data_IF_441923293085
#
_entry.id   IF_441923293085
#
_cell.length_a   1.000
_cell.length_b   1.000
_cell.length_c   1.000
_cell.angle_alpha   90.00
_cell.angle_beta   90.00
_cell.angle_gamma   90.00
#
_symmetry.space_group_name_H-M   'P 1'
#
loop_
_entity.id
_entity.type
_entity.pdbx_description
1 polymer ?
#
# COMPACT_ATOMS: atom_id res chain seq x y z
N UNK A 1 -18.11 -1.48 9.40
CA UNK A 1 -17.10 -1.72 10.06
C UNK A 1 -16.75 -1.48 11.55
N UNK A 2 -17.30 -2.20 12.35
CA UNK A 2 -16.76 -2.26 13.81
C UNK A 2 -15.62 -1.51 14.01
N UNK A 3 -15.68 -0.43 14.97
CA UNK A 3 -14.20 0.06 15.55
C UNK A 3 -14.31 -0.18 16.74
N UNK A 4 -13.38 -0.99 17.17
CA UNK A 4 -13.06 -1.52 18.59
C UNK A 4 -11.76 -0.56 19.59
N UNK A 5 -12.50 -0.10 20.13
CA UNK A 5 -10.98 1.11 21.08
C UNK A 5 -10.58 0.22 21.81
N UNK A 6 -9.44 -0.48 21.89
CA UNK A 6 -8.55 -0.84 22.56
C UNK A 6 -8.20 -0.51 23.98
N UNK A 7 -7.68 -1.58 24.63
CA UNK A 7 -7.33 -0.78 26.45
C UNK A 7 -6.14 -0.21 26.15
N UNK A 8 -6.00 1.04 26.79
CA UNK A 8 -4.54 1.38 26.55
C UNK A 8 -3.27 0.81 26.83
N UNK A 9 -3.47 -0.57 27.47
CA UNK A 9 -2.20 -1.43 28.17
C UNK A 9 -1.71 -1.77 26.63
N UNK A 10 -2.89 -1.58 25.58
CA UNK A 10 -2.46 -2.83 24.07
C UNK A 10 -1.89 -1.74 23.27
N UNK A 11 -0.84 -0.82 23.42
CA UNK A 11 -0.27 0.36 22.71
C UNK A 11 0.56 -0.47 21.15
N UNK A 12 1.37 -1.33 21.34
CA UNK A 12 2.70 -1.73 20.92
C UNK A 12 2.22 -3.40 20.00
N UNK A 13 1.36 -3.29 19.90
CA UNK A 13 0.99 -5.10 19.17
C UNK A 13 0.49 -4.41 17.86
N UNK A 14 1.60 -5.44 17.08
CA UNK A 14 1.24 -5.27 15.54
C UNK A 14 1.29 -6.94 14.91
N UNK A 15 0.71 -6.94 13.97
CA UNK A 15 0.97 -8.32 13.31
C UNK A 15 -0.09 -9.08 13.45
N UNK A 16 0.12 -10.66 13.26
CA UNK A 16 -1.54 -11.58 13.42
C UNK A 16 -1.20 -12.27 14.60
N UNK A 17 -2.22 -11.83 15.02
CA UNK A 17 -2.40 -13.27 16.62
C UNK A 17 -3.66 -14.06 16.23
N UNK A 18 -3.52 -15.27 16.68
CA UNK A 18 -4.35 -16.16 15.85
C UNK A 18 -5.48 -16.04 14.62
N UNK A 19 -6.21 -15.51 14.64
CA UNK A 19 -7.16 -15.30 13.36
C UNK A 19 -7.80 -13.84 13.48
N UNK A 20 -6.69 -12.85 14.02
CA UNK A 20 -6.70 -11.45 14.32
C UNK A 20 -5.83 -10.99 13.42
N UNK A 21 -5.91 -9.79 13.20
CA UNK A 21 -4.53 -9.01 12.84
C UNK A 21 -4.93 -7.49 13.46
N UNK A 22 -3.97 -7.36 13.68
CA UNK A 22 -3.33 -5.57 14.62
C UNK A 22 -2.64 -4.88 13.73
N UNK A 23 -3.26 -3.95 12.76
CA UNK A 23 -3.03 -3.00 11.97
C UNK A 23 -3.16 -1.52 12.58
N UNK A 24 -1.95 -1.36 12.70
CA UNK A 24 -1.88 0.65 12.89
C UNK A 24 -1.90 1.54 11.82
N UNK A 25 -2.63 2.65 12.12
CA UNK A 25 -2.97 3.38 11.02
C UNK A 25 -1.51 4.36 10.68
N UNK A 26 -1.42 4.86 9.85
CA UNK A 26 -0.19 5.96 9.53
C UNK A 26 -0.85 7.32 10.37
N UNK A 27 -2.29 7.63 11.05
CA UNK A 27 -2.70 8.83 11.92
C UNK A 27 -2.44 8.15 13.75
N UNK A 28 -2.46 6.58 13.75
CA UNK A 28 -1.59 6.25 15.14
C UNK A 28 -3.01 5.53 15.50
N UNK A 29 -3.79 5.06 14.43
CA UNK A 29 -5.30 4.65 15.25
C UNK A 29 -4.62 2.63 15.21
N UNK A 30 -5.46 2.08 16.73
CA UNK A 30 -5.13 0.48 15.95
C UNK A 30 -6.60 0.05 15.20
N UNK A 31 -6.36 -0.70 14.30
CA UNK A 31 -7.74 -1.20 13.77
C UNK A 31 -6.70 -2.78 14.11
N UNK A 32 -8.41 -3.89 14.58
CA UNK A 32 -8.17 -4.87 14.93
C UNK A 32 -8.91 -5.55 13.70
N UNK A 33 -8.50 -6.53 13.02
CA UNK A 33 -9.42 -7.05 11.76
C UNK A 33 -8.93 -8.21 11.79
N UNK A 34 -10.34 -9.27 11.80
CA UNK A 34 -10.46 -10.78 11.73
C UNK A 34 -9.92 -11.12 10.13
N UNK A 35 -9.10 -12.00 10.44
CA UNK A 35 -8.85 -12.67 9.15
C UNK A 35 -9.63 -13.25 8.20
N UNK A 36 -9.86 -12.56 6.73
CA UNK A 36 -10.76 -13.74 6.07
C UNK A 36 -10.53 -15.43 5.59
N UNK A 37 -11.05 -16.31 5.63
CA UNK A 37 -10.81 -17.67 5.00
C UNK A 37 -10.34 -17.68 3.76
N UNK A 38 -8.83 -17.92 3.54
CA UNK A 38 -8.94 -17.93 1.82
C UNK A 38 -8.19 -19.35 1.33
N UNK A 39 -8.65 -20.33 2.00
CA UNK A 39 -8.07 -21.72 1.96
C UNK A 39 -8.67 -22.26 0.71
N UNK A 40 -10.17 -22.07 0.64
CA UNK A 40 -10.60 -22.09 -0.76
C UNK A 40 -11.03 -21.59 -1.64
N UNK A 41 -10.17 -20.26 -1.62
CA UNK A 41 -10.57 -19.34 -2.75
C UNK A 41 -9.92 -19.48 -4.06
N UNK A 42 -10.27 -20.13 -5.20
CA UNK A 42 -10.29 -19.92 -6.53
C UNK A 42 -9.97 -18.45 -7.09
N UNK A 43 -8.77 -17.85 -7.52
CA UNK A 43 -9.28 -16.82 -8.40
C UNK A 43 -8.84 -16.69 -9.57
N UNK A 44 -9.78 -16.29 -10.32
CA UNK A 44 -9.97 -15.93 -11.70
C UNK A 44 -8.75 -15.69 -12.54
N UNK A 45 -8.72 -15.57 -13.76
CA UNK A 45 -7.35 -15.10 -14.47
C UNK A 45 -7.52 -13.89 -14.08
N UNK A 46 -8.68 -12.77 -14.38
CA UNK A 46 -8.40 -11.62 -14.61
C UNK A 46 -7.62 -11.14 -12.80
N UNK A 47 -8.04 -11.67 -11.77
CA UNK A 47 -8.52 -11.78 -10.47
C UNK A 47 -6.28 -11.87 -10.56
N UNK A 48 -6.29 -13.10 -10.35
CA UNK A 48 -4.33 -13.21 -11.04
C UNK A 48 -3.66 -12.12 -11.61
N UNK A 49 -4.30 -11.84 -13.00
CA UNK A 49 -3.71 -10.52 -13.68
C UNK A 49 -3.22 -9.72 -13.13
N UNK A 50 -4.47 -8.91 -12.60
CA UNK A 50 -4.55 -7.87 -11.51
C UNK A 50 -3.17 -7.72 -10.47
N UNK A 51 -3.70 -9.35 -9.61
CA UNK A 51 -2.50 -8.96 -8.61
C UNK A 51 -1.08 -9.05 -9.11
N UNK A 52 -0.97 -9.67 -10.58
CA UNK A 52 0.45 -9.50 -10.90
C UNK A 52 0.78 -8.38 -11.40
N UNK A 53 0.12 -7.43 -12.06
CA UNK A 53 -0.01 -5.98 -11.85
C UNK A 53 0.32 -5.31 -11.21
N UNK A 54 -0.31 -5.34 -9.49
CA UNK A 54 -0.37 -4.48 -8.29
C UNK A 54 1.08 -5.03 -7.83
N UNK A 55 1.56 -6.47 -8.10
CA UNK A 55 3.47 -6.63 -7.53
C UNK A 55 3.86 -5.49 -8.14
N UNK A 56 4.15 -5.83 -10.01
CA UNK A 56 4.69 -4.97 -10.17
C UNK A 56 4.52 -3.81 -10.09
N UNK A 57 3.66 -2.90 -9.90
CA UNK A 57 3.25 -1.43 -9.28
C UNK A 57 4.44 -1.15 -8.27
N UNK A 58 4.14 -2.09 -7.15
CA UNK A 58 4.72 -2.05 -6.01
C UNK A 58 6.20 -2.13 -5.71
N UNK A 59 6.75 -2.78 -6.83
CA UNK A 59 8.05 -2.48 -7.52
C UNK A 59 9.07 -1.32 -7.81
N UNK A 60 7.57 -0.93 -8.46
CA UNK A 60 8.24 0.64 -9.21
C UNK A 60 8.13 1.86 -8.19
N UNK A 61 6.95 1.43 -7.42
CA UNK A 61 6.85 2.30 -6.43
C UNK A 61 7.83 2.41 -5.34
N UNK A 62 8.35 1.62 -5.07
CA UNK A 62 9.77 1.12 -4.07
C UNK A 62 10.50 1.65 -4.78
N UNK A 63 11.17 1.20 -6.48
CA UNK A 63 12.71 1.98 -6.98
C UNK A 63 12.38 3.54 -6.86
N UNK A 64 10.95 4.15 -7.38
CA UNK A 64 10.83 5.90 -7.46
C UNK A 64 11.18 5.83 -5.83
N UNK A 65 11.12 5.67 -4.78
CA UNK A 65 11.10 5.89 -3.62
C UNK A 65 12.79 6.17 -3.12
N UNK A 66 13.40 4.88 -3.83
CA UNK A 66 15.02 4.84 -3.46
C UNK A 66 15.54 5.60 -3.56
N UNK A 67 15.06 6.20 -5.34
CA UNK A 67 15.59 7.78 -6.10
C UNK A 67 15.55 8.89 -5.40
N UNK A 68 16.95 9.53 -5.41
CA UNK A 68 16.12 10.82 -4.49
C UNK A 68 15.40 11.97 -5.59
N UNK A 69 16.08 11.99 -6.27
CA UNK A 69 15.38 13.21 -7.46
C UNK A 69 13.96 12.47 -7.42
N UNK A 70 13.78 11.46 -8.08
CA UNK A 70 12.44 10.91 -8.31
C UNK A 70 11.69 11.25 -7.10
N UNK A 71 11.81 10.68 -6.15
CA UNK A 71 11.25 10.98 -4.82
C UNK A 71 10.86 12.20 -4.72
N UNK A 72 12.02 13.09 -4.59
CA UNK A 72 11.34 14.43 -4.31
C UNK A 72 10.25 15.75 -5.34
N UNK A 73 10.34 14.81 -6.29
CA UNK A 73 9.33 15.13 -7.17
C UNK A 73 7.84 14.28 -6.72
N UNK A 74 7.73 13.34 -6.52
CA UNK A 74 6.65 12.89 -5.69
C UNK A 74 6.41 13.26 -4.30
N UNK A 75 7.11 13.50 -3.55
CA UNK A 75 6.92 14.18 -2.44
C UNK A 75 6.30 15.79 -2.68
N UNK A 76 6.82 16.58 -3.62
CA UNK A 76 6.12 17.49 -3.96
C UNK A 76 4.70 17.72 -4.35
N UNK A 77 4.65 16.53 -5.95
CA UNK A 77 3.04 16.29 -6.28
C UNK A 77 2.24 15.62 -4.80
N UNK A 78 3.08 14.71 -4.49
CA UNK A 78 1.79 14.03 -2.80
C UNK A 78 1.26 15.33 -2.34
N UNK A 79 2.00 16.28 -1.52
CA UNK A 79 1.92 17.53 -0.69
C UNK A 79 0.31 18.15 -1.00
N UNK A 80 1.02 18.63 -2.79
CA UNK A 80 -0.22 19.30 -3.69
C UNK A 80 -1.44 18.34 -3.60
N UNK A 81 -1.38 16.73 -3.88
CA UNK A 81 -2.78 16.28 -3.94
C UNK A 81 -3.49 15.43 -2.47
N UNK A 82 -2.52 16.24 -0.95
CA UNK A 82 -2.73 15.56 0.38
C UNK A 82 -2.51 13.53 -0.03
N UNK A 83 -1.59 13.25 -0.81
CA UNK A 83 -1.86 12.11 -1.02
C UNK A 83 -0.15 11.60 -0.47
N UNK A 84 0.19 9.86 -0.31
CA UNK A 84 1.18 9.78 0.13
C UNK A 84 1.90 9.61 -1.21
N UNK A 85 3.37 10.23 -1.23
CA UNK A 85 4.36 9.74 -2.44
C UNK A 85 4.51 8.59 -2.84
N UNK A 86 4.67 7.56 -1.91
CA UNK A 86 4.15 6.02 -2.38
C UNK A 86 3.17 5.64 -3.08
N UNK A 87 2.18 6.67 -2.96
CA UNK A 87 0.62 6.16 -3.07
C UNK A 87 0.15 6.64 -4.28
N UNK A 88 0.68 7.67 -4.62
CA UNK A 88 1.18 8.26 -5.78
C UNK A 88 1.49 7.57 -7.18
N UNK A 89 3.13 7.13 -6.74
CA UNK A 89 3.85 6.34 -7.58
C UNK A 89 3.10 5.15 -8.52
N UNK A 90 2.44 4.64 -7.18
CA UNK A 90 1.44 3.10 -6.99
C UNK A 90 0.86 3.54 -8.25
N UNK A 91 -0.51 4.89 -8.12
CA UNK A 91 -0.71 5.01 -8.99
C UNK A 91 -0.59 5.93 -10.67
N UNK A 92 0.47 6.21 -10.54
CA UNK A 92 0.94 6.47 -11.67
C UNK A 92 1.31 5.22 -12.63
N UNK A 93 2.27 4.15 -11.93
CA UNK A 93 2.39 2.99 -12.57
C UNK A 93 1.00 2.23 -13.22
N UNK A 94 -0.23 2.38 -13.11
CA UNK A 94 -1.36 1.91 -13.43
C UNK A 94 -1.78 3.30 -14.28
N UNK A 95 -1.43 3.84 -14.36
CA UNK A 95 -1.93 5.12 -15.84
C UNK A 95 -0.62 4.99 -16.54
N UNK A 96 0.20 4.64 -16.84
CA UNK A 96 1.36 4.26 -17.44
C UNK A 96 2.39 5.21 -17.11
N UNK A 97 2.48 6.08 -16.00
CA UNK A 97 3.59 7.44 -16.19
C UNK A 97 4.48 6.68 -15.41
N UNK A 98 5.75 6.76 -15.88
CA UNK A 98 6.53 5.83 -15.84
C UNK A 98 7.92 7.29 -15.59
N UNK A 99 8.12 7.78 -14.16
CA UNK A 99 9.17 8.45 -13.97
C UNK A 99 10.75 7.95 -13.97
N UNK A 100 10.95 6.83 -13.47
CA UNK A 100 12.34 5.91 -13.84
C UNK A 100 12.72 5.51 -14.74
N UNK A 101 12.09 5.72 -15.71
CA UNK A 101 12.18 5.24 -17.67
C UNK A 101 12.18 7.14 -18.12
N UNK A 102 13.22 7.25 -18.59
CA UNK A 102 13.77 8.38 -19.50
C UNK A 102 12.29 8.72 -20.46
N UNK A 103 11.31 9.45 -20.72
CA UNK A 103 10.56 9.63 -21.41
C UNK A 103 10.81 8.91 -23.05
N UNK A 104 10.52 7.71 -23.37
CA UNK A 104 10.52 6.76 -24.58
C UNK A 104 10.22 7.96 -25.57
N UNK A 105 11.11 8.31 -26.25
CA UNK A 105 11.28 8.79 -27.85
C UNK A 105 10.31 8.83 -28.81
#
# INVERSE_FOLDING_TARGET
>A
MAKIILNPMIQGAQGKMGNVVFRRSHTGEMTLIKLADMSHVKWSKAQKAHRQRFKEAIAYAKAAMAEPKVRALYEKSAAKEHKRPFSLAVSDYFKGRNLLLPPQS
#
